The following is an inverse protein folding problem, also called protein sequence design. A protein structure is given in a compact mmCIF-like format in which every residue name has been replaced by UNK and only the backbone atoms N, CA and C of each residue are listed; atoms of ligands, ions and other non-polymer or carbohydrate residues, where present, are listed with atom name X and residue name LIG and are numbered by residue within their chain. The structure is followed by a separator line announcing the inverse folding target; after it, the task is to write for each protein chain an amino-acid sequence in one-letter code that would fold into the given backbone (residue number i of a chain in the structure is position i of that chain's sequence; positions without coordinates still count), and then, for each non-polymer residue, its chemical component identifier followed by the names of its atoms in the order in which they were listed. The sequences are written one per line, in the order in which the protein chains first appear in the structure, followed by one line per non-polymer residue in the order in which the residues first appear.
data_IF_394373360851
#
_entry.id   IF_394373360851
#
_cell.length_a   1.000
_cell.length_b   1.000
_cell.length_c   1.000
_cell.angle_alpha   90.00
_cell.angle_beta   90.00
_cell.angle_gamma   90.00
#
_symmetry.space_group_name_H-M   'P 1'
#
loop_
_entity.id
_entity.type
_entity.pdbx_description
1 polymer ?
#
# COMPACT_ATOMS: atom_id res chain seq x y z
N UNK A 1 21.69 50.20 58.81
CA UNK A 1 21.43 50.21 57.07
C UNK A 1 20.28 49.27 57.11
N UNK A 2 19.67 50.15 55.69
CA UNK A 2 18.91 49.24 55.28
C UNK A 2 19.15 48.11 54.33
N UNK A 3 18.49 46.86 54.17
CA UNK A 3 18.41 46.74 52.48
C UNK A 3 17.23 45.70 52.80
N UNK A 4 15.75 45.93 52.30
CA UNK A 4 14.97 44.91 51.72
C UNK A 4 14.82 44.60 50.53
N UNK A 5 15.14 43.27 50.53
CA UNK A 5 14.51 42.55 48.77
C UNK A 5 13.85 41.37 49.26
N UNK A 6 12.59 41.40 48.79
CA UNK A 6 11.79 40.20 48.17
C UNK A 6 10.85 40.79 46.52
N UNK A 7 10.53 40.24 45.44
CA UNK A 7 10.19 38.72 45.78
C UNK A 7 10.81 38.48 44.56
N UNK A 8 10.44 37.50 43.30
CA UNK A 8 9.62 37.05 42.23
C UNK A 8 9.84 35.54 42.05
N UNK A 9 8.78 34.94 42.46
CA UNK A 9 8.79 33.66 41.48
C UNK A 9 8.51 33.87 40.28
N UNK A 10 9.39 33.10 39.18
CA UNK A 10 9.36 32.53 38.18
C UNK A 10 9.69 31.10 37.78
N UNK A 11 8.21 30.60 38.24
CA UNK A 11 7.94 29.13 37.51
C UNK A 11 7.79 29.33 35.83
N UNK A 12 8.15 28.33 35.27
CA UNK A 12 8.35 28.43 33.63
C UNK A 12 6.72 27.00 33.24
N UNK A 13 5.56 27.65 33.15
CA UNK A 13 4.67 26.60 33.08
C UNK A 13 4.88 25.78 31.85
N UNK A 14 5.53 24.74 31.81
CA UNK A 14 5.71 23.80 30.92
C UNK A 14 4.36 22.99 30.22
N UNK A 15 3.92 23.65 29.02
CA UNK A 15 2.63 23.43 28.78
C UNK A 15 2.91 21.79 27.29
N UNK A 16 2.39 20.71 28.04
CA UNK A 16 3.08 19.62 27.34
C UNK A 16 1.34 19.29 26.63
N UNK A 17 1.41 19.96 25.44
CA UNK A 17 0.33 19.83 24.39
C UNK A 17 0.38 18.07 24.13
N UNK A 18 -0.57 17.76 24.51
CA UNK A 18 -0.36 16.03 24.24
C UNK A 18 -1.45 15.88 23.33
N UNK A 19 -0.50 16.04 21.90
CA UNK A 19 -1.32 15.54 20.53
C UNK A 19 -2.09 14.63 20.10
N UNK A 20 -2.75 14.16 20.77
CA UNK A 20 -3.58 12.73 20.14
C UNK A 20 -3.24 12.75 18.77
N UNK A 21 -2.41 11.84 18.00
CA UNK A 21 -2.89 11.38 17.08
C UNK A 21 -4.29 10.33 16.80
N UNK A 22 -4.53 10.62 15.63
CA UNK A 22 -5.59 9.78 15.24
C UNK A 22 -4.96 8.59 14.21
N UNK A 23 -5.09 7.45 15.51
CA UNK A 23 -5.24 6.09 15.09
C UNK A 23 -6.02 5.67 14.00
N UNK A 24 -5.65 5.90 12.69
CA UNK A 24 -6.64 5.54 11.74
C UNK A 24 -6.14 4.43 10.98
N UNK A 25 -6.58 3.73 10.52
CA UNK A 25 -6.26 2.91 9.14
C UNK A 25 -5.61 1.23 9.28
N UNK A 26 -5.44 0.85 10.31
CA UNK A 26 -4.82 -1.06 10.44
C UNK A 26 -6.07 -1.64 9.71
N UNK A 27 -7.34 -1.42 10.25
CA UNK A 27 -8.18 -2.85 10.19
C UNK A 27 -8.39 -2.83 8.87
N UNK A 28 -8.81 -2.23 7.93
CA UNK A 28 -8.92 -1.94 6.47
C UNK A 28 -7.88 -2.63 5.03
N UNK A 29 -6.32 -2.42 5.48
CA UNK A 29 -5.57 -2.79 5.30
C UNK A 29 -5.10 -4.35 5.66
N UNK A 30 -4.88 -4.98 6.61
CA UNK A 30 -5.27 -6.21 7.12
C UNK A 30 -6.42 -7.36 6.23
N UNK A 31 -7.59 -6.56 6.10
CA UNK A 31 -8.08 -7.42 5.32
C UNK A 31 -7.89 -7.70 3.80
N UNK A 32 -7.61 -6.41 3.17
CA UNK A 32 -6.69 -6.74 1.77
C UNK A 32 -5.73 -7.43 1.96
N UNK A 33 -4.85 -7.38 2.36
CA UNK A 33 -4.09 -8.38 2.57
C UNK A 33 -4.26 -9.73 2.36
N UNK A 34 -4.45 -10.05 3.43
CA UNK A 34 -5.17 -11.80 3.51
C UNK A 34 -6.03 -11.87 2.25
N UNK A 35 -7.12 -11.44 2.00
CA UNK A 35 -8.17 -11.48 0.64
C UNK A 35 -7.35 -11.67 -0.47
N UNK A 36 -5.75 -10.63 -0.58
CA UNK A 36 -5.17 -10.90 -1.79
C UNK A 36 -4.37 -12.10 -1.73
N UNK A 37 -3.41 -12.52 -0.15
CA UNK A 37 -2.89 -13.74 -0.10
C UNK A 37 -3.94 -15.28 -0.80
N UNK A 38 -5.22 -15.01 0.08
CA UNK A 38 -5.89 -16.16 -0.39
C UNK A 38 -6.33 -16.30 -2.08
N UNK A 39 -6.73 -15.18 -2.60
CA UNK A 39 -6.43 -15.29 -3.74
C UNK A 39 -5.33 -15.52 -5.03
N UNK A 40 -4.29 -15.59 -4.80
CA UNK A 40 -3.13 -15.31 -5.19
C UNK A 40 -2.44 -16.79 -4.71
N UNK A 41 -2.59 -17.19 -3.59
CA UNK A 41 -1.68 -18.32 -3.23
C UNK A 41 -2.04 -19.29 -4.56
N UNK A 42 -3.14 -19.67 -5.17
CA UNK A 42 -2.81 -20.62 -6.32
C UNK A 42 -1.97 -20.21 -7.92
N UNK A 43 -1.39 -19.30 -7.15
CA UNK A 43 -0.78 -18.49 -8.80
C UNK A 43 0.65 -19.13 -8.29
N UNK A 44 1.94 -20.03 -9.28
CA UNK A 44 2.61 -20.21 -8.65
C UNK A 44 4.01 -19.27 -8.77
N UNK A 45 3.89 -17.92 -8.93
CA UNK A 45 4.47 -16.55 -8.23
C UNK A 45 4.59 -16.42 -6.89
N UNK A 46 5.67 -16.15 -6.26
CA UNK A 46 5.58 -15.98 -4.64
C UNK A 46 5.30 -14.46 -4.91
N UNK A 47 3.82 -14.22 -4.37
CA UNK A 47 3.44 -13.26 -3.92
C UNK A 47 3.98 -12.56 -2.66
N UNK A 48 4.39 -11.01 -2.76
CA UNK A 48 5.27 -10.74 -1.55
C UNK A 48 4.61 -9.59 -1.05
N UNK A 49 3.71 -8.90 -1.64
CA UNK A 49 2.58 -8.00 -1.16
C UNK A 49 2.13 -6.69 -1.80
N UNK A 50 1.46 -6.22 -1.38
CA UNK A 50 0.85 -5.28 -2.19
C UNK A 50 1.18 -3.61 -2.07
N UNK A 51 0.58 -2.60 -3.02
CA UNK A 51 1.56 -1.05 -2.12
C UNK A 51 0.15 -0.29 -3.43
N UNK A 52 -0.48 0.49 -2.21
CA UNK A 52 -1.11 1.47 -2.57
C UNK A 52 -0.61 2.95 -3.29
N UNK A 53 -0.65 3.09 -4.23
CA UNK A 53 -0.15 4.29 -5.05
C UNK A 53 -1.35 5.42 -5.20
N UNK A 54 -0.88 6.72 -4.53
CA UNK A 54 -2.02 7.86 -5.74
C UNK A 54 -1.10 8.99 -6.18
N UNK A 55 -2.00 8.76 -7.49
CA UNK A 55 -1.45 9.93 -8.36
C UNK A 55 -2.60 10.83 -8.67
N UNK A 56 -1.81 12.29 -8.47
CA UNK A 56 -3.07 13.54 -8.19
C UNK A 56 -2.49 14.41 -10.01
N UNK A 57 -3.00 14.09 -10.90
CA UNK A 57 -2.72 15.04 -12.12
C UNK A 57 -3.60 15.91 -12.07
N UNK A 58 -3.44 17.47 -12.28
CA UNK A 58 -4.34 18.51 -12.88
C UNK A 58 -5.82 18.18 -12.37
N UNK A 59 -6.05 18.06 -11.27
CA UNK A 59 -7.23 18.08 -10.75
C UNK A 59 -8.12 16.64 -10.44
N UNK A 60 -7.62 15.23 -11.12
CA UNK A 60 -7.43 13.96 -10.79
C UNK A 60 -6.75 13.17 -9.81
N UNK A 61 -7.99 12.48 -9.12
CA UNK A 61 -6.76 11.46 -8.43
C UNK A 61 -7.07 10.26 -8.49
N UNK A 62 -6.02 9.42 -9.01
CA UNK A 62 -6.25 8.07 -9.26
C UNK A 62 -4.99 7.17 -7.94
N UNK A 63 -5.83 6.11 -7.75
CA UNK A 63 -5.43 5.11 -7.14
C UNK A 63 -5.11 4.09 -7.55
N UNK A 64 -3.75 3.47 -7.52
CA UNK A 64 -3.25 2.26 -7.77
C UNK A 64 -2.97 1.20 -7.72
N UNK A 65 -3.61 -0.11 -7.38
CA UNK A 65 -3.15 -1.35 -6.64
C UNK A 65 -1.75 -1.94 -7.51
N UNK A 66 -0.46 -1.81 -6.86
CA UNK A 66 0.28 -2.73 -7.37
C UNK A 66 0.96 -3.77 -6.76
N UNK A 67 0.37 -4.98 -7.19
CA UNK A 67 0.80 -6.39 -6.74
C UNK A 67 2.36 -6.56 -6.60
N UNK A 68 3.03 -6.84 -5.87
CA UNK A 68 4.05 -7.06 -6.12
C UNK A 68 4.57 -8.85 -5.79
N UNK A 69 5.31 -9.31 -7.37
CA UNK A 69 5.74 -10.81 -7.08
C UNK A 69 7.14 -11.08 -7.12
N UNK A 70 7.55 -12.20 -6.55
CA UNK A 70 8.91 -12.65 -6.81
C UNK A 70 9.24 -14.24 -7.73
N UNK A 71 9.72 -13.89 -8.72
CA UNK A 71 9.32 -15.42 -9.65
C UNK A 71 10.46 -15.84 -8.93
N UNK A 72 10.27 -17.38 -8.68
CA UNK A 72 10.70 -18.37 -7.77
C UNK A 72 12.04 -19.12 -8.77
N UNK A 73 12.94 -19.60 -8.41
CA UNK A 73 14.27 -20.15 -8.77
C UNK A 73 15.01 -19.80 -9.71
N UNK A 74 14.94 -20.73 -10.62
CA UNK A 74 16.12 -19.91 -12.03
C UNK A 74 15.13 -19.16 -13.43
N UNK A 75 13.92 -18.85 -12.97
CA UNK A 75 12.92 -17.96 -13.62
C UNK A 75 13.96 -16.29 -13.31
N UNK A 76 14.41 -16.34 -14.65
CA UNK A 76 15.24 -14.77 -14.78
C UNK A 76 13.94 -13.86 -15.41
N UNK A 77 13.67 -12.83 -14.72
CA UNK A 77 12.87 -11.65 -15.74
C UNK A 77 13.13 -11.38 -16.51
N UNK A 78 14.48 -12.04 -17.36
CA UNK A 78 14.94 -11.62 -18.82
C UNK A 78 13.77 -13.01 -20.15
N UNK A 79 13.01 -13.67 -18.99
CA UNK A 79 12.72 -15.02 -20.07
C UNK A 79 11.00 -13.77 -20.36
N UNK A 80 10.93 -13.14 -21.19
CA UNK A 80 9.67 -12.03 -21.07
C UNK A 80 8.43 -13.22 -21.90
N UNK A 81 8.19 -14.45 -22.33
CA UNK A 81 7.56 -15.26 -22.52
C UNK A 81 7.07 -15.69 -21.33
N UNK A 82 7.78 -16.14 -20.56
CA UNK A 82 6.95 -16.97 -18.97
C UNK A 82 6.87 -15.53 -18.33
N UNK A 83 7.15 -14.47 -18.32
CA UNK A 83 6.66 -13.43 -17.81
C UNK A 83 5.97 -12.75 -18.11
N UNK A 84 4.97 -12.74 -19.05
CA UNK A 84 3.73 -12.78 -20.01
C UNK A 84 2.80 -13.52 -19.84
N UNK A 85 3.27 -14.59 -19.65
CA UNK A 85 2.55 -15.68 -18.96
C UNK A 85 2.09 -15.75 -17.79
N UNK A 86 2.77 -14.89 -16.99
CA UNK A 86 2.68 -14.86 -15.40
C UNK A 86 2.62 -13.96 -15.15
N UNK A 87 1.51 -12.82 -15.81
CA UNK A 87 1.02 -11.80 -16.08
C UNK A 87 -0.48 -12.16 -16.10
N UNK A 88 -0.42 -12.63 -17.41
CA UNK A 88 -1.40 -13.27 -17.56
C UNK A 88 -2.40 -14.17 -16.68
N UNK A 89 -1.84 -15.02 -16.22
CA UNK A 89 -2.23 -15.86 -15.14
C UNK A 89 -2.85 -14.80 -13.79
N UNK A 90 -1.82 -14.17 -13.43
CA UNK A 90 -2.39 -13.37 -12.06
C UNK A 90 -3.78 -12.21 -12.53
N UNK A 91 -3.02 -11.46 -14.01
CA UNK A 91 -4.36 -10.43 -14.02
C UNK A 91 -6.03 -11.32 -14.17
N UNK A 92 -5.67 -12.16 -14.88
CA UNK A 92 -7.00 -13.38 -14.90
C UNK A 92 -7.44 -13.67 -13.64
N UNK A 93 -6.97 -14.15 -12.96
CA UNK A 93 -7.09 -14.36 -11.12
C UNK A 93 -7.73 -13.42 -10.75
N UNK A 94 -6.97 -12.43 -10.54
CA UNK A 94 -7.66 -10.83 -10.28
C UNK A 94 -8.71 -10.74 -10.61
N UNK A 95 -8.84 -10.21 -12.23
CA UNK A 95 -9.95 -10.09 -12.79
C UNK A 95 -11.28 -10.73 -12.65
N UNK A 96 -10.98 -12.09 -12.36
CA UNK A 96 -12.40 -13.28 -12.23
C UNK A 96 -12.82 -13.25 -10.91
N UNK A 97 -12.30 -12.27 -9.87
CA UNK A 97 -12.63 -12.21 -8.73
C UNK A 97 -13.38 -10.71 -8.46
N UNK A 98 -14.82 -11.30 -9.09
CA UNK A 98 -15.89 -9.49 -8.75
C UNK A 98 -15.93 -8.84 -7.70
N UNK A 99 -15.92 -9.55 -6.35
CA UNK A 99 -16.14 -9.31 -5.23
C UNK A 99 -14.80 -8.47 -5.31
N UNK A 100 -13.95 -9.29 -5.31
CA UNK A 100 -12.82 -8.28 -5.07
C UNK A 100 -12.89 -6.76 -5.97
N UNK A 101 -12.68 -7.04 -7.27
CA UNK A 101 -13.16 -5.67 -7.92
C UNK A 101 -13.69 -4.95 -7.33
N UNK A 102 -15.07 -5.33 -7.10
CA UNK A 102 -16.03 -4.17 -6.62
C UNK A 102 -15.44 -3.45 -5.16
N UNK A 103 -14.88 -4.11 -4.23
CA UNK A 103 -14.34 -3.33 -2.92
C UNK A 103 -13.09 -2.90 -3.47
N UNK A 104 -12.41 -2.72 -3.91
CA UNK A 104 -11.27 -2.32 -4.63
C UNK A 104 -11.71 -0.66 -5.16
N UNK A 105 -12.89 -0.60 -6.19
CA UNK A 105 -13.42 -0.03 -6.92
C UNK A 105 -14.31 0.73 -5.59
N UNK A 106 -14.68 -0.09 -4.80
CA UNK A 106 -15.46 1.34 -3.39
C UNK A 106 -14.61 1.81 -2.55
N UNK A 107 -12.92 1.15 -2.81
CA UNK A 107 -12.49 2.05 -1.83
C UNK A 107 -11.04 3.06 -2.77
N UNK A 108 -11.64 2.84 -3.80
CA UNK A 108 -11.22 4.10 -4.80
C UNK A 108 -9.95 3.80 -5.93
N UNK A 109 -9.76 2.38 -5.71
CA UNK A 109 -8.48 2.28 -6.63
C UNK A 109 -9.30 2.38 -7.74
N UNK A 110 -8.65 2.74 -8.84
CA UNK A 110 -8.98 2.92 -10.36
C UNK A 110 -8.18 1.53 -11.02
N UNK A 111 -7.11 1.11 -10.88
CA UNK A 111 -6.40 -0.17 -11.17
C UNK A 111 -5.31 -1.08 -10.81
N UNK A 112 -5.15 -2.09 -11.23
CA UNK A 112 -4.71 -3.05 -10.51
C UNK A 112 -3.33 -3.24 -11.67
N UNK A 113 -1.91 -3.14 -10.72
CA UNK A 113 -0.94 -3.76 -11.89
C UNK A 113 -0.03 -4.51 -10.91
N UNK A 114 0.72 -5.34 -11.89
CA UNK A 114 1.50 -6.13 -11.24
C UNK A 114 2.82 -6.09 -11.30
N UNK A 115 4.12 -5.85 -10.43
CA UNK A 115 5.66 -5.76 -10.54
C UNK A 115 6.04 -7.55 -10.18
N UNK A 116 7.24 -7.48 -10.96
CA UNK A 116 8.35 -8.45 -10.50
C UNK A 116 9.29 -7.97 -10.16
N UNK A 117 9.83 -6.66 -10.20
CA UNK A 117 11.34 -5.97 -9.95
C UNK A 117 10.95 -4.68 -10.21
N UNK A 118 11.19 -3.79 -9.32
CA UNK A 118 11.43 -2.54 -9.11
C UNK A 118 11.58 -1.60 -10.60
N UNK A 119 11.52 -1.78 -11.44
CA UNK A 119 11.77 -1.45 -12.72
C UNK A 119 10.85 -1.63 -13.96
N UNK A 120 9.04 -3.13 -13.61
CA UNK A 120 8.21 -3.25 -14.62
C UNK A 120 7.30 -3.48 -13.83
N UNK A 121 6.23 -2.77 -14.73
CA UNK A 121 4.81 -2.71 -14.22
C UNK A 121 4.02 -3.45 -15.19
N UNK A 122 3.02 -4.32 -15.06
CA UNK A 122 2.39 -4.53 -16.05
C UNK A 122 0.78 -4.00 -15.56
N UNK A 123 -0.06 -3.75 -16.68
CA UNK A 123 -1.39 -3.15 -15.85
C UNK A 123 -2.65 -4.49 -16.40
N UNK A 124 -3.17 -4.81 -15.64
CA UNK A 124 -4.25 -5.53 -15.67
C UNK A 124 -5.49 -4.65 -16.11
N UNK A 125 -6.00 -3.64 -16.28
CA UNK A 125 -7.03 -2.77 -16.58
C UNK A 125 -6.54 -1.58 -17.42
#
# INVERSE_FOLDING_TARGET
MKFRLSPHLLTPALVLALSMAPLGSAVAAEDLDQRLQQQLSPVQAGFVGHEAVTVSERSLQEKYLILDFRLGGDLHHNDRDRVQSSVHVICTTILSNRELLSDLSRDGYSRVAVAFDERSQYDCL
#
